data_IF_811985946705
#
_entry.id   IF_811985946705
#
_cell.length_a   1.000
_cell.length_b   1.000
_cell.length_c   1.000
_cell.angle_alpha   90.00
_cell.angle_beta   90.00
_cell.angle_gamma   90.00
#
_symmetry.space_group_name_H-M   'P 1'
#
loop_
_entity.id
_entity.type
_entity.pdbx_description
1 polymer ?
#
# COMPACT_ATOMS: atom_id res chain seq x y z
N UNK A 1 22.78 45.82 50.84
CA UNK A 1 22.15 45.97 49.45
C UNK A 1 22.87 44.51 49.40
N UNK A 2 22.26 43.82 48.32
CA UNK A 2 23.41 42.65 47.58
C UNK A 2 23.44 42.64 46.28
N UNK A 3 24.39 43.02 45.73
CA UNK A 3 24.63 43.06 44.19
C UNK A 3 24.09 41.79 43.59
N UNK A 4 23.41 42.00 42.71
CA UNK A 4 22.69 40.86 41.45
C UNK A 4 24.34 39.89 41.18
N UNK A 5 24.35 38.94 41.70
CA UNK A 5 25.00 37.65 40.48
C UNK A 5 24.49 37.74 38.94
N UNK A 6 25.86 37.76 38.14
CA UNK A 6 26.01 37.91 36.77
C UNK A 6 25.24 36.98 36.33
N UNK A 7 24.04 37.04 35.51
CA UNK A 7 23.35 35.87 35.21
C UNK A 7 24.38 35.12 33.76
N UNK A 8 24.85 34.07 34.26
CA UNK A 8 26.00 33.51 33.06
C UNK A 8 24.66 33.55 31.26
N UNK A 9 24.98 34.38 30.73
CA UNK A 9 25.22 34.38 29.20
C UNK A 9 25.41 33.06 28.55
N UNK A 10 23.93 32.59 28.31
CA UNK A 10 23.82 31.26 27.13
C UNK A 10 25.33 31.41 25.76
N UNK A 11 25.96 31.04 25.85
CA UNK A 11 26.81 30.92 24.76
C UNK A 11 25.70 30.64 23.42
N UNK A 12 26.07 31.48 22.34
CA UNK A 12 24.94 31.19 21.34
C UNK A 12 25.61 29.81 20.40
N UNK A 13 24.65 28.69 20.24
CA UNK A 13 24.75 27.92 20.22
C UNK A 13 25.15 27.83 18.41
N UNK A 14 26.05 26.92 17.51
CA UNK A 14 26.57 27.16 16.46
C UNK A 14 24.98 26.75 15.90
N UNK A 15 25.13 27.94 14.62
CA UNK A 15 24.15 27.63 13.54
C UNK A 15 24.47 26.42 12.70
N UNK A 16 23.06 25.44 12.69
CA UNK A 16 23.14 23.74 12.26
C UNK A 16 23.53 24.15 10.83
N UNK A 17 24.38 22.96 10.49
CA UNK A 17 24.57 22.79 8.73
C UNK A 17 23.27 22.92 8.42
N UNK A 18 22.96 23.47 6.88
CA UNK A 18 21.58 23.20 6.12
C UNK A 18 22.19 21.91 5.58
N UNK A 19 22.57 21.57 5.52
CA UNK A 19 22.95 20.17 4.48
C UNK A 19 22.18 18.98 5.26
N UNK A 20 22.58 18.70 6.76
CA UNK A 20 21.68 18.10 7.39
C UNK A 20 20.87 18.46 8.00
N UNK A 21 19.86 19.60 8.01
CA UNK A 21 18.50 19.74 8.31
C UNK A 21 17.70 19.24 6.41
N UNK A 22 18.55 19.63 5.20
CA UNK A 22 17.91 18.77 3.98
C UNK A 22 18.14 17.28 4.02
N UNK A 23 18.82 17.21 4.86
CA UNK A 23 19.10 15.16 4.88
C UNK A 23 18.63 14.88 5.19
N UNK A 24 17.85 15.02 6.96
CA UNK A 24 17.43 14.59 7.58
C UNK A 24 15.45 15.09 7.13
N UNK A 25 14.93 16.07 6.61
CA UNK A 25 14.13 16.18 5.81
C UNK A 25 13.69 15.26 4.59
N UNK A 26 14.59 15.10 3.60
CA UNK A 26 14.29 13.79 2.57
C UNK A 26 13.85 12.71 3.00
N UNK A 27 14.78 12.19 4.51
CA UNK A 27 15.24 10.93 4.80
C UNK A 27 13.00 11.04 5.46
N UNK A 28 12.84 12.15 6.59
CA UNK A 28 11.36 11.89 6.78
C UNK A 28 10.04 12.59 5.69
N UNK A 29 10.38 13.02 4.09
CA UNK A 29 9.36 12.62 2.84
C UNK A 29 9.29 11.26 2.47
N UNK A 30 10.32 10.21 2.66
CA UNK A 30 10.11 8.96 2.25
C UNK A 30 9.66 8.15 3.52
N UNK A 31 10.07 8.19 4.63
CA UNK A 31 9.25 7.97 5.88
C UNK A 31 7.35 8.07 5.60
N UNK A 32 7.40 9.49 4.82
CA UNK A 32 5.72 9.62 5.25
C UNK A 32 5.49 8.86 3.69
N UNK A 33 6.23 8.85 2.83
CA UNK A 33 5.43 8.27 1.49
C UNK A 33 5.44 6.04 1.72
N UNK A 34 6.74 5.99 2.39
CA UNK A 34 6.61 4.33 3.09
C UNK A 34 5.59 3.80 3.79
N UNK A 35 5.22 5.19 4.58
CA UNK A 35 3.84 4.90 5.49
C UNK A 35 2.27 4.81 4.94
N UNK A 36 2.79 5.56 4.34
CA UNK A 36 0.80 5.80 2.95
C UNK A 36 0.89 4.51 2.48
N UNK A 37 2.06 3.76 1.83
CA UNK A 37 2.16 2.50 0.76
C UNK A 37 1.91 1.81 1.83
N UNK A 38 2.60 1.23 3.12
CA UNK A 38 2.48 0.30 3.99
C UNK A 38 0.68 0.51 4.50
N UNK A 39 0.50 1.51 4.53
CA UNK A 39 -1.80 1.43 5.17
C UNK A 39 -2.24 1.25 4.22
N UNK A 40 -2.00 2.06 2.81
CA UNK A 40 -2.56 0.84 1.60
C UNK A 40 -2.56 0.18 1.91
N UNK A 41 -1.22 -1.41 1.97
CA UNK A 41 -1.43 -2.53 1.84
C UNK A 41 -2.37 -3.19 3.14
N UNK A 42 -1.85 -2.46 3.96
CA UNK A 42 -2.40 -2.84 5.47
C UNK A 42 -4.64 -3.03 5.31
N UNK A 43 -4.90 -1.53 5.27
CA UNK A 43 -6.13 -1.82 4.76
C UNK A 43 -6.67 -2.74 3.80
N UNK A 44 -5.81 -3.06 2.43
CA UNK A 44 -6.37 -4.15 2.04
C UNK A 44 -6.46 -5.52 2.62
N UNK A 45 -5.92 -5.75 3.40
CA UNK A 45 -5.46 -7.02 4.68
C UNK A 45 -6.32 -6.85 5.74
N UNK A 46 -7.61 -5.47 5.75
CA UNK A 46 -8.30 -5.21 6.52
C UNK A 46 -7.34 -5.12 8.14
N UNK A 47 -6.04 -4.39 7.73
CA UNK A 47 -5.00 -4.06 9.41
C UNK A 47 -5.28 -3.01 9.68
N UNK A 48 -5.08 -2.29 10.73
CA UNK A 48 -5.29 -0.96 11.49
C UNK A 48 -3.82 -0.32 10.79
N UNK A 49 -4.13 0.53 10.42
CA UNK A 49 -2.66 1.86 10.25
C UNK A 49 -1.85 1.62 11.06
N UNK A 50 -0.44 1.92 10.46
CA UNK A 50 0.51 2.41 11.10
C UNK A 50 0.16 3.58 11.51
N UNK A 51 1.22 4.34 12.80
CA UNK A 51 1.55 5.18 13.61
C UNK A 51 1.85 6.17 12.76
N UNK A 52 1.65 7.96 13.10
CA UNK A 52 2.07 9.14 12.11
C UNK A 52 3.32 9.03 12.19
N UNK A 53 3.64 9.60 11.09
CA UNK A 53 5.41 10.01 11.51
C UNK A 53 5.92 11.01 12.04
N UNK A 54 6.77 11.01 13.01
CA UNK A 54 7.48 11.80 14.40
C UNK A 54 7.86 13.33 13.71
N UNK A 55 7.42 14.37 14.29
CA UNK A 55 7.41 15.72 14.05
C UNK A 55 8.59 16.09 13.76
N UNK A 56 8.93 17.10 12.98
CA UNK A 56 10.57 17.76 12.63
C UNK A 56 11.08 18.27 13.75
N UNK A 57 11.86 18.16 14.51
CA UNK A 57 12.78 18.83 15.36
C UNK A 57 12.62 20.39 15.13
N UNK A 58 12.33 21.42 16.01
CA UNK A 58 12.19 22.86 15.98
C UNK A 58 13.40 23.29 15.20
N UNK A 59 13.54 24.85 13.65
CA UNK A 59 14.78 24.96 13.31
C UNK A 59 15.65 25.60 14.07
N UNK A 60 15.86 25.73 15.39
CA UNK A 60 16.62 25.99 16.31
C UNK A 60 17.45 24.68 17.02
N UNK A 61 16.63 23.67 16.67
CA UNK A 61 17.50 22.65 17.83
C UNK A 61 19.05 22.55 17.19
N UNK A 62 19.53 21.72 18.25
CA UNK A 62 21.01 21.10 17.83
C UNK A 62 20.93 20.38 16.68
N UNK A 63 22.48 20.65 16.53
CA UNK A 63 22.32 19.44 14.77
C UNK A 63 22.44 17.68 15.39
N UNK A 64 22.91 17.46 16.38
CA UNK A 64 22.38 16.33 17.02
C UNK A 64 21.17 15.90 17.11
N UNK A 65 19.97 16.50 17.57
CA UNK A 65 19.14 16.38 17.45
C UNK A 65 18.25 15.88 16.16
N UNK A 66 18.83 17.06 14.78
CA UNK A 66 18.55 16.84 13.63
C UNK A 66 19.18 15.07 12.88
N UNK A 67 19.89 15.70 13.44
CA UNK A 67 21.22 13.95 13.40
C UNK A 67 20.42 12.62 13.76
N UNK A 68 19.79 12.05 14.96
CA UNK A 68 18.90 11.47 15.07
C UNK A 68 17.86 11.58 14.67
N UNK A 69 17.68 12.25 14.07
CA UNK A 69 15.83 12.45 14.07
C UNK A 69 15.68 11.97 12.60
N UNK A 70 16.61 12.28 11.55
CA UNK A 70 16.82 11.72 10.14
C UNK A 70 17.61 10.28 9.92
N UNK A 71 18.35 9.57 11.47
CA UNK A 71 18.55 8.17 11.66
C UNK A 71 17.42 7.77 11.34
N UNK A 72 16.42 7.64 12.45
CA UNK A 72 15.63 7.15 12.89
C UNK A 72 14.28 7.49 11.61
N UNK A 73 14.00 8.46 11.21
CA UNK A 73 13.41 8.70 9.87
C UNK A 73 13.79 7.72 8.77
N UNK A 74 14.99 7.54 8.64
CA UNK A 74 15.79 6.32 7.61
C UNK A 74 15.38 5.13 8.11
N UNK A 75 15.93 4.64 9.44
CA UNK A 75 15.36 3.53 9.94
C UNK A 75 14.12 2.99 9.22
N UNK A 76 13.03 3.82 9.90
CA UNK A 76 11.67 3.38 9.90
C UNK A 76 11.11 3.44 8.58
N UNK A 77 11.52 4.16 7.43
CA UNK A 77 11.32 4.55 6.25
C UNK A 77 11.30 3.00 5.22
N UNK A 78 13.01 2.76 5.66
CA UNK A 78 13.18 1.19 5.31
C UNK A 78 12.34 0.02 5.75
N UNK A 79 12.33 0.35 7.06
CA UNK A 79 11.43 -1.15 7.67
C UNK A 79 9.77 -1.20 6.90
N UNK A 80 9.57 0.20 7.01
CA UNK A 80 7.84 0.17 6.21
C UNK A 80 8.13 -0.21 5.23
N UNK A 81 8.98 0.45 3.99
CA UNK A 81 8.57 -0.23 2.57
C UNK A 81 9.39 -1.72 2.52
N UNK A 82 10.11 -2.33 3.44
CA UNK A 82 10.57 -3.48 3.32
C UNK A 82 8.81 -4.50 3.84
N UNK A 83 8.29 -3.87 4.37
CA UNK A 83 7.28 -3.98 5.19
C UNK A 83 5.79 -4.44 3.88
N UNK A 84 5.58 -2.53 3.34
CA UNK A 84 5.14 -2.85 2.26
C UNK A 84 5.03 -3.79 1.38
N UNK A 85 5.86 -4.37 1.08
CA UNK A 85 6.60 -5.33 -0.18
C UNK A 85 6.24 -6.29 0.36
N UNK A 86 6.24 -6.63 1.20
CA UNK A 86 5.80 -8.28 1.55
C UNK A 86 4.38 -7.99 1.86
N UNK A 87 4.05 -7.69 2.40
CA UNK A 87 2.24 -7.58 2.28
C UNK A 87 1.57 -7.35 0.47
N UNK A 88 2.83 -6.85 -0.13
CA UNK A 88 2.35 -6.92 -1.99
C UNK A 88 2.71 -8.03 -2.74
N UNK A 89 3.50 -8.66 -1.96
CA UNK A 89 4.19 -10.15 -2.55
C UNK A 89 3.28 -11.23 -2.02
N UNK A 90 3.00 -11.11 -0.77
CA UNK A 90 1.60 -12.14 0.07
C UNK A 90 0.38 -11.44 -0.86
N UNK A 91 -0.18 -10.70 -1.33
CA UNK A 91 -0.82 -10.01 -1.98
C UNK A 91 -0.82 -10.62 -3.83
N UNK A 92 -0.23 -10.45 -4.51
CA UNK A 92 0.40 -11.18 -6.04
C UNK A 92 0.43 -12.57 -5.78
N UNK A 93 0.84 -13.13 -4.51
CA UNK A 93 0.96 -14.45 -4.36
C UNK A 93 0.14 -15.13 -3.50
N UNK A 94 -0.50 -15.15 -3.36
CA UNK A 94 -1.44 -15.88 -2.10
C UNK A 94 -0.69 -17.07 -2.07
N UNK A 95 -0.81 -17.64 -1.11
CA UNK A 95 -0.80 -19.00 -0.68
C UNK A 95 -2.35 -19.69 -0.70
N UNK A 96 -2.28 -21.35 -0.55
CA UNK A 96 -3.46 -21.96 0.25
C UNK A 96 -3.93 -22.02 -1.36
N UNK A 97 -5.52 -22.78 -0.95
CA UNK A 97 -6.59 -22.63 -2.07
C UNK A 97 -7.58 -22.05 -2.07
N UNK A 98 -8.48 -21.70 -3.41
CA UNK A 98 -9.48 -21.05 -3.31
C UNK A 98 -9.62 -19.29 -3.66
N UNK A 99 -10.92 -19.29 -3.86
CA UNK A 99 -10.86 -17.77 -4.17
C UNK A 99 -10.66 -16.38 -3.18
N UNK A 100 -10.89 -17.01 -2.59
CA UNK A 100 -10.82 -15.93 -0.99
C UNK A 100 -9.32 -15.06 -1.09
N UNK A 101 -8.68 -15.62 -0.92
CA UNK A 101 -6.81 -15.78 -1.12
C UNK A 101 -6.86 -14.34 -2.06
N UNK A 102 -7.72 -13.70 -2.82
CA UNK A 102 -7.07 -13.14 -3.94
C UNK A 102 -8.13 -11.56 -3.14
N UNK A 103 -8.86 -11.66 -2.60
CA UNK A 103 -9.60 -10.38 -1.46
C UNK A 103 -8.76 -8.60 -1.25
N UNK A 104 -7.57 -9.45 -0.97
CA UNK A 104 -6.39 -8.19 -1.05
C UNK A 104 -5.74 -7.72 -2.49
N UNK A 105 -5.56 -8.33 -3.34
CA UNK A 105 -5.42 -7.96 -4.23
C UNK A 105 -6.79 -7.42 -5.06
N UNK A 106 -7.84 -7.49 -4.89
CA UNK A 106 -9.19 -7.08 -5.40
C UNK A 106 -9.53 -5.96 -4.80
N UNK A 107 -8.91 -5.73 -3.53
CA UNK A 107 -9.51 -4.68 -2.54
C UNK A 107 -8.45 -3.31 -2.89
N UNK A 108 -6.76 -3.82 -3.54
CA UNK A 108 -6.06 -2.91 -4.29
C UNK A 108 -6.36 -2.67 -5.37
N UNK A 109 -7.01 -3.11 -6.83
CA UNK A 109 -7.56 -3.77 -7.43
C UNK A 109 -9.01 -1.91 -7.69
N UNK A 110 -9.14 -2.06 -6.32
CA UNK A 110 -10.17 -1.23 -6.53
C UNK A 110 -12.05 -1.81 -6.45
N UNK A 111 -12.11 -2.73 -5.83
CA UNK A 111 -13.08 -3.75 -6.00
C UNK A 111 -14.18 -3.31 -4.68
N UNK A 112 -15.38 -2.77 -4.57
CA UNK A 112 -16.01 -2.33 -3.15
C UNK A 112 -16.25 -3.30 -2.56
N UNK A 113 -16.42 -3.41 -1.57
CA UNK A 113 -16.30 -4.01 -0.13
C UNK A 113 -17.79 -5.01 -0.35
N UNK A 114 -19.16 -4.72 -0.40
CA UNK A 114 -20.33 -5.32 -0.59
C UNK A 114 -20.43 -6.32 -1.78
N UNK A 115 -18.95 -6.02 -2.59
CA UNK A 115 -19.04 -7.14 -3.79
C UNK A 115 -18.60 -8.21 -3.65
N UNK A 116 -17.51 -8.38 -2.50
CA UNK A 116 -16.24 -9.54 -1.93
C UNK A 116 -16.86 -11.07 -2.12
N UNK A 117 -18.20 -10.86 -1.95
CA UNK A 117 -18.63 -12.27 -2.16
C UNK A 117 -19.10 -12.97 -3.41
N UNK A 118 -19.39 -11.62 -4.36
CA UNK A 118 -19.94 -12.24 -5.37
C UNK A 118 -18.90 -12.03 -6.20
N UNK A 119 -18.24 -11.39 -6.09
CA UNK A 119 -16.32 -11.55 -6.71
C UNK A 119 -15.45 -13.44 -6.38
N UNK A 120 -16.06 -13.67 -5.39
CA UNK A 120 -15.20 -15.05 -4.99
C UNK A 120 -16.02 -15.90 -5.42
N UNK A 121 -17.34 -16.05 -5.57
CA UNK A 121 -18.23 -16.77 -6.40
C UNK A 121 -17.83 -16.66 -7.72
N UNK A 122 -17.91 -15.52 -8.65
CA UNK A 122 -17.12 -15.28 -9.88
C UNK A 122 -15.82 -16.29 -10.18
N UNK A 123 -14.83 -15.77 -9.56
CA UNK A 123 -13.75 -16.51 -9.54
C UNK A 123 -13.17 -18.32 -9.00
N UNK A 124 -14.57 -18.12 -8.24
CA UNK A 124 -14.14 -19.78 -7.97
C UNK A 124 -14.84 -20.47 -9.52
N UNK A 125 -16.34 -20.19 -9.72
CA UNK A 125 -16.49 -20.86 -10.75
C UNK A 125 -15.95 -20.68 -11.91
N UNK A 126 -14.87 -19.33 -12.64
CA UNK A 126 -14.70 -18.73 -13.39
C UNK A 126 -13.00 -19.68 -13.63
N UNK A 127 -12.80 -19.39 -12.62
CA UNK A 127 -10.96 -20.13 -12.72
C UNK A 127 -10.51 -20.68 -11.65
N UNK A 128 -11.67 -21.18 -10.44
CA UNK A 128 -11.08 -22.38 -9.17
C UNK A 128 -10.21 -21.11 -8.27
N UNK A 129 -9.92 -19.94 -8.78
CA UNK A 129 -8.83 -18.93 -8.03
C UNK A 129 -7.36 -19.17 -8.43
N UNK A 130 -7.48 -20.12 -9.47
CA UNK A 130 -5.84 -20.01 -10.30
C UNK A 130 -5.93 -18.78 -11.70
N UNK A 131 -4.93 -18.27 -11.10
CA UNK A 131 -4.88 -16.94 -12.15
C UNK A 131 -4.04 -16.92 -13.72
N UNK A 132 -3.51 -18.47 -13.35
CA UNK A 132 -3.46 -19.15 -15.02
C UNK A 132 -3.99 -19.69 -15.51
N UNK A 133 -5.32 -19.45 -15.32
CA UNK A 133 -6.65 -20.59 -15.53
C UNK A 133 -6.44 -19.98 -17.19
N UNK A 134 -6.75 -21.17 -18.07
CA UNK A 134 -7.21 -20.97 -19.26
C UNK A 134 -8.50 -21.96 -20.41
N UNK A 135 -9.30 -21.50 -20.68
CA UNK A 135 -10.12 -22.49 -21.18
C UNK A 135 -10.29 -22.31 -22.83
N UNK A 136 -8.96 -22.06 -23.49
CA UNK A 136 -8.74 -21.10 -24.78
C UNK A 136 -9.20 -20.06 -25.38
N UNK A 137 -9.86 -19.38 -24.54
CA UNK A 137 -10.47 -18.15 -25.14
C UNK A 137 -10.52 -17.39 -24.22
N UNK A 138 -10.92 -17.69 -23.14
CA UNK A 138 -10.84 -16.72 -21.51
C UNK A 138 -9.72 -17.10 -20.35
N UNK A 139 -9.07 -16.07 -19.66
CA UNK A 139 -7.76 -16.24 -19.07
C UNK A 139 -7.89 -15.49 -17.97
N UNK A 140 -7.19 -16.15 -17.09
CA UNK A 140 -7.30 -15.69 -15.25
C UNK A 140 -8.06 -15.54 -14.95
N UNK A 141 -8.01 -15.29 -13.66
CA UNK A 141 -8.85 -14.78 -12.22
C UNK A 141 -10.51 -14.95 -12.59
N UNK A 142 -11.07 -13.95 -13.92
CA UNK A 142 -12.17 -13.60 -13.73
C UNK A 142 -12.72 -14.03 -15.39
N UNK A 143 -11.97 -15.10 -16.04
CA UNK A 143 -11.91 -15.27 -17.25
C UNK A 143 -11.87 -14.44 -18.48
N UNK A 144 -11.05 -13.48 -18.74
CA UNK A 144 -11.37 -12.51 -19.35
C UNK A 144 -11.18 -12.57 -20.88
N UNK A 145 -11.73 -11.98 -22.13
CA UNK A 145 -11.13 -12.85 -23.44
C UNK A 145 -10.44 -11.46 -24.31
N UNK A 146 -9.82 -11.73 -25.05
CA UNK A 146 -9.32 -10.70 -26.30
C UNK A 146 -10.20 -9.80 -26.71
N UNK A 147 -11.56 -9.82 -26.56
CA UNK A 147 -12.59 -8.82 -26.73
C UNK A 147 -12.62 -7.53 -25.94
N UNK A 148 -11.74 -7.71 -24.77
CA UNK A 148 -11.72 -7.30 -23.70
C UNK A 148 -10.23 -6.22 -23.80
N UNK A 149 -9.48 -6.43 -24.63
CA UNK A 149 -8.08 -5.67 -24.98
C UNK A 149 -7.48 -5.50 -23.75
N UNK A 150 -7.19 -6.66 -23.47
CA UNK A 150 -6.58 -6.88 -21.59
C UNK A 150 -5.06 -7.14 -22.33
N UNK A 151 -3.71 -6.43 -21.89
CA UNK A 151 -2.52 -7.08 -22.43
C UNK A 151 -2.40 -7.71 -20.50
N UNK A 152 -1.68 -8.58 -20.72
CA UNK A 152 -0.73 -9.45 -19.42
C UNK A 152 -2.34 -10.03 -18.68
N UNK A 153 -3.23 -10.47 -19.09
CA UNK A 153 -4.40 -11.11 -18.24
C UNK A 153 -4.04 -12.26 -17.83
N UNK A 154 -2.82 -12.91 -17.26
CA UNK A 154 -2.32 -13.70 -16.34
C UNK A 154 -1.94 -13.08 -15.38
N UNK A 155 -1.54 -12.01 -14.96
CA UNK A 155 -1.49 -10.65 -14.23
C UNK A 155 -2.26 -10.44 -13.31
N UNK A 156 -2.79 -10.77 -12.11
CA UNK A 156 -4.38 -11.39 -11.25
C UNK A 156 -4.36 -10.04 -10.87
N UNK A 157 -3.42 -8.69 -10.85
CA UNK A 157 -3.87 -7.18 -10.66
C UNK A 157 -4.62 -6.52 -11.87
N UNK A 158 -4.01 -6.97 -12.70
CA UNK A 158 -4.18 -6.45 -14.20
C UNK A 158 -5.71 -7.08 -14.51
N UNK A 159 -5.74 -8.53 -14.61
CA UNK A 159 -7.09 -9.27 -14.44
C UNK A 159 -8.43 -8.65 -13.75
N UNK A 160 -8.17 -8.65 -12.70
CA UNK A 160 -9.30 -8.15 -11.73
C UNK A 160 -9.50 -6.30 -11.81
N UNK A 161 -8.57 -5.95 -12.34
CA UNK A 161 -8.82 -4.40 -12.61
C UNK A 161 -9.74 -4.38 -14.23
N UNK A 162 -9.21 -4.92 -14.58
CA UNK A 162 -10.02 -5.37 -15.98
C UNK A 162 -11.79 -5.64 -15.86
N UNK A 163 -11.34 -7.27 -14.56
CA UNK A 163 -12.78 -7.09 -14.03
C UNK A 163 -13.61 -6.38 -13.84
N UNK A 164 -12.97 -5.68 -12.86
CA UNK A 164 -14.02 -4.33 -11.89
C UNK A 164 -13.94 -3.44 -13.08
N UNK A 165 -13.37 -2.72 -14.19
CA UNK A 165 -14.06 -2.53 -15.53
C UNK A 165 -15.45 -2.50 -16.16
N UNK A 166 -14.87 -3.96 -16.72
CA UNK A 166 -16.47 -4.71 -17.11
C UNK A 166 -17.45 -4.36 -16.23
N UNK A 167 -17.76 -5.30 -14.96
CA UNK A 167 -18.35 -5.00 -14.07
C UNK A 167 -18.78 -3.80 -13.62
N UNK A 168 -18.20 -2.58 -13.82
CA UNK A 168 -18.77 -1.56 -13.80
C UNK A 168 -19.29 -0.78 -14.91
N UNK A 169 -19.43 -1.29 -16.21
CA UNK A 169 -19.71 -1.87 -17.65
C UNK A 169 -21.58 -2.35 -17.81
N UNK A 170 -21.50 -3.42 -17.21
CA UNK A 170 -22.28 -4.25 -17.17
C UNK A 170 -22.88 -5.26 -16.33
N UNK A 171 -22.36 -4.73 -15.22
CA UNK A 171 -22.59 -5.11 -13.74
C UNK A 171 -21.78 -6.89 -13.51
N UNK A 172 -22.61 -7.88 -13.19
CA UNK A 172 -22.46 -9.38 -12.44
C UNK A 172 -23.22 -9.90 -13.98
N UNK A 173 -24.08 -9.16 -14.72
CA UNK A 173 -24.51 -10.20 -15.77
C UNK A 173 -23.30 -10.49 -17.21
N UNK A 174 -22.07 -9.67 -17.00
CA UNK A 174 -21.15 -10.12 -18.35
C UNK A 174 -20.40 -11.58 -17.59
N UNK A 175 -20.38 -12.05 -16.85
CA UNK A 175 -20.07 -13.62 -16.02
C UNK A 175 -21.28 -14.78 -16.09
N UNK A 176 -21.14 -15.82 -17.00
CA UNK A 176 -22.49 -16.51 -16.90
C UNK A 176 -22.35 -17.33 -15.61
N UNK A 177 -21.61 -17.55 -14.89
CA UNK A 177 -21.51 -18.44 -13.16
C UNK A 177 -22.92 -17.18 -12.38
N UNK A 178 -22.56 -15.78 -12.89
CA UNK A 178 -23.24 -15.17 -11.93
C UNK A 178 -24.73 -15.12 -12.22
N UNK A 179 -25.43 -15.25 -13.55
CA UNK A 179 -27.03 -15.57 -13.47
C UNK A 179 -27.76 -16.71 -13.22
N UNK A 180 -26.75 -17.24 -12.01
CA UNK A 180 -27.66 -18.74 -11.56
C UNK A 180 -27.64 -17.77 -10.26
N UNK A 181 -27.26 -16.89 -9.75
CA UNK A 181 -27.33 -16.06 -8.55
C UNK A 181 -28.00 -14.44 -8.44
N UNK A 182 -28.98 -14.34 -9.68
CA UNK A 182 -29.63 -13.22 -10.06
C UNK A 182 -31.18 -13.33 -9.35
#
# INVERSE_FOLDING_TARGET
EASPTPTATAKPHPAVNPGLVAWALHWRDLDVRARRSLNRWRAAFLRDPVRRVSPAPAPRSLAETWAAAGRRWKAEAVDRFAAARRLRDRAMHPGGSGASRWLPLARIAGWPRAEEGRLIVCITGESGGDPNASNGYCFGLMQLNGVHRVNNVFDPLVNLRAGLRLWRARGWSAWSVMRAYQ
#
